data_IF_039809935888
#
_entry.id   IF_039809935888
#
_cell.length_a   1.000
_cell.length_b   1.000
_cell.length_c   1.000
_cell.angle_alpha   90.00
_cell.angle_beta   90.00
_cell.angle_gamma   90.00
#
_symmetry.space_group_name_H-M   'P 1'
#
loop_
_entity.id
_entity.type
_entity.pdbx_description
1 polymer ?
#
# COMPACT_ATOMS: atom_id res chain seq x y z
N UNK A 1 48.42 -22.22 -55.46
CA UNK A 1 48.50 -22.38 -54.70
C UNK A 1 48.17 -21.76 -53.49
N UNK A 2 46.82 -22.80 -53.18
CA UNK A 2 46.10 -21.44 -52.65
C UNK A 2 45.88 -21.98 -50.73
N UNK A 3 46.07 -21.07 -49.92
CA UNK A 3 45.65 -21.13 -48.65
C UNK A 3 44.53 -21.58 -48.35
N UNK A 4 44.23 -22.18 -47.26
CA UNK A 4 42.84 -22.93 -46.71
C UNK A 4 42.72 -21.56 -45.73
N UNK A 5 41.17 -20.93 -45.72
CA UNK A 5 40.76 -20.14 -44.58
C UNK A 5 40.55 -20.33 -43.16
N UNK A 6 41.46 -20.39 -42.13
CA UNK A 6 41.20 -20.16 -40.62
C UNK A 6 40.06 -20.90 -40.43
N UNK A 7 39.38 -21.25 -39.43
CA UNK A 7 38.66 -22.32 -38.65
C UNK A 7 38.00 -21.29 -37.50
N UNK A 8 36.50 -21.89 -37.85
CA UNK A 8 35.36 -21.74 -36.67
C UNK A 8 36.02 -21.65 -35.39
N UNK A 9 36.06 -20.45 -34.87
CA UNK A 9 36.06 -20.28 -33.07
C UNK A 9 34.71 -20.81 -33.07
N UNK A 10 34.67 -21.22 -32.01
CA UNK A 10 33.82 -21.64 -30.95
C UNK A 10 32.76 -20.77 -30.61
N UNK A 11 31.00 -20.65 -30.90
CA UNK A 11 30.48 -19.62 -30.67
C UNK A 11 30.48 -19.30 -29.13
N UNK A 12 30.80 -18.16 -28.56
CA UNK A 12 30.59 -16.96 -27.60
C UNK A 12 29.04 -17.18 -27.19
N UNK A 13 29.09 -17.58 -25.61
CA UNK A 13 27.86 -17.66 -25.03
C UNK A 13 27.33 -16.45 -25.37
N UNK A 14 26.33 -16.80 -25.40
CA UNK A 14 24.79 -15.79 -25.73
C UNK A 14 24.40 -15.39 -24.38
N UNK A 15 24.64 -14.23 -23.66
CA UNK A 15 24.22 -13.58 -22.22
C UNK A 15 22.76 -14.53 -22.11
N UNK A 16 22.30 -15.14 -21.27
CA UNK A 16 21.68 -15.54 -20.54
C UNK A 16 20.61 -14.49 -19.72
N UNK A 17 19.96 -14.33 -21.00
CA UNK A 17 18.66 -13.23 -20.20
C UNK A 17 18.03 -13.91 -19.29
N UNK A 18 18.30 -14.02 -17.96
CA UNK A 18 17.61 -14.25 -17.02
C UNK A 18 15.97 -14.41 -17.46
N UNK A 19 15.27 -15.31 -17.70
CA UNK A 19 14.03 -15.48 -18.23
C UNK A 19 13.07 -14.65 -16.96
N UNK A 20 12.27 -13.05 -17.16
CA UNK A 20 11.66 -12.69 -16.33
C UNK A 20 10.80 -13.07 -15.65
N UNK A 21 10.60 -13.98 -14.54
CA UNK A 21 9.98 -14.43 -13.99
C UNK A 21 8.41 -13.76 -14.30
N UNK A 22 7.48 -14.24 -15.19
CA UNK A 22 5.84 -14.25 -15.87
C UNK A 22 5.42 -13.41 -14.20
N UNK A 23 5.00 -12.16 -14.19
CA UNK A 23 4.42 -11.69 -13.50
C UNK A 23 2.79 -12.06 -12.95
N UNK A 24 2.52 -12.57 -11.35
CA UNK A 24 1.08 -12.77 -11.42
C UNK A 24 0.07 -11.88 -12.44
N UNK A 25 -1.17 -11.81 -12.78
CA UNK A 25 -1.81 -11.08 -13.61
C UNK A 25 -3.03 -10.06 -12.22
N UNK A 26 -2.87 -10.69 -11.11
CA UNK A 26 -3.50 -9.63 -9.91
C UNK A 26 -2.51 -8.48 -9.52
N UNK A 27 -0.76 -9.05 -9.44
CA UNK A 27 -0.03 -7.67 -9.58
C UNK A 27 -0.02 -6.71 -10.36
N UNK A 28 -0.46 -7.00 -11.73
CA UNK A 28 0.20 -6.07 -12.78
C UNK A 28 -1.10 -5.19 -12.97
N UNK A 29 -2.59 -6.09 -12.03
CA UNK A 29 -3.82 -5.08 -12.25
C UNK A 29 -3.53 -4.02 -10.54
N UNK A 30 -3.12 -5.00 -9.73
CA UNK A 30 -2.90 -3.67 -8.35
C UNK A 30 -2.19 -2.93 -9.11
N UNK A 31 -0.73 -2.84 -9.79
CA UNK A 31 -0.27 -1.72 -9.56
C UNK A 31 -0.55 -0.43 -10.56
N UNK A 32 -1.60 -1.07 -11.49
CA UNK A 32 -2.59 -0.06 -12.68
C UNK A 32 -3.77 0.76 -11.59
N UNK A 33 -4.49 -0.01 -10.67
CA UNK A 33 -5.14 0.69 -9.54
C UNK A 33 -4.32 1.59 -8.99
N UNK A 34 -3.18 1.32 -8.03
CA UNK A 34 -2.34 2.62 -7.22
C UNK A 34 -2.17 3.28 -7.80
N UNK A 35 -1.50 3.41 -9.32
CA UNK A 35 -0.91 4.43 -10.37
C UNK A 35 -2.16 5.45 -10.59
N UNK A 36 -3.66 4.65 -11.05
CA UNK A 36 -4.62 5.07 -11.50
C UNK A 36 -5.38 6.18 -10.24
N UNK A 37 -5.38 5.28 -8.95
CA UNK A 37 -5.63 6.34 -7.44
C UNK A 37 -5.03 7.84 -7.54
N UNK A 38 -3.87 7.57 -7.51
CA UNK A 38 -2.76 8.42 -7.80
C UNK A 38 -2.83 9.64 -8.49
N UNK A 39 -3.18 9.23 -9.81
CA UNK A 39 -3.55 10.08 -10.81
C UNK A 39 -4.73 11.10 -10.53
N UNK A 40 -5.61 9.92 -10.20
CA UNK A 40 -7.21 10.84 -10.26
C UNK A 40 -7.24 12.00 -8.75
N UNK A 41 -6.20 11.51 -7.86
CA UNK A 41 -5.96 12.12 -6.50
C UNK A 41 -5.10 13.56 -7.48
N UNK A 42 -4.44 13.33 -8.21
CA UNK A 42 -3.79 14.82 -8.56
C UNK A 42 -4.46 15.54 -9.47
N UNK A 43 -5.67 15.66 -9.89
CA UNK A 43 -6.73 15.99 -10.57
C UNK A 43 -7.36 16.80 -9.84
N UNK A 44 -7.29 16.50 -8.09
CA UNK A 44 -7.98 17.22 -7.15
C UNK A 44 -7.00 18.38 -6.88
N UNK A 45 -5.89 18.31 -7.72
CA UNK A 45 -5.09 19.64 -7.42
C UNK A 45 -5.35 20.43 -8.57
N UNK A 46 -5.95 20.72 -9.31
CA UNK A 46 -6.09 21.34 -10.29
C UNK A 46 -6.53 22.53 -10.21
N UNK A 47 -6.31 23.71 -10.40
CA UNK A 47 -6.27 25.18 -10.16
C UNK A 47 -7.84 25.69 -9.95
N UNK A 48 -8.27 24.90 -10.80
CA UNK A 48 -9.81 25.53 -11.18
C UNK A 48 -10.77 25.51 -10.09
N UNK A 49 -10.45 25.07 -8.70
CA UNK A 49 -10.97 24.78 -7.57
C UNK A 49 -10.67 25.17 -6.61
N UNK A 50 -9.16 26.28 -6.69
CA UNK A 50 -8.61 27.02 -5.49
C UNK A 50 -9.15 28.36 -5.87
N UNK A 51 -9.80 29.15 -4.59
CA UNK A 51 -9.97 30.95 -5.07
C UNK A 51 -8.93 31.60 -3.87
N UNK A 52 -8.42 30.75 -3.01
CA UNK A 52 -7.18 31.78 -2.37
C UNK A 52 -6.01 30.62 -1.94
N UNK A 53 -4.65 31.26 -1.55
CA UNK A 53 -3.93 30.76 -1.23
C UNK A 53 -3.87 29.68 -0.12
N UNK A 54 -4.83 29.63 0.64
CA UNK A 54 -5.53 28.85 1.98
C UNK A 54 -5.91 27.72 1.15
N UNK A 55 -6.65 27.73 0.06
CA UNK A 55 -7.11 26.91 -0.56
C UNK A 55 -6.48 25.81 -1.27
N UNK A 56 -5.40 26.05 -1.54
CA UNK A 56 -3.86 25.50 -2.47
C UNK A 56 -3.40 24.70 -1.30
N UNK A 57 -2.96 25.34 -0.02
CA UNK A 57 -2.50 25.37 1.00
C UNK A 57 -3.03 23.67 1.40
N UNK A 58 -3.79 23.90 1.86
CA UNK A 58 -5.14 22.97 2.06
C UNK A 58 -5.14 21.53 1.27
N UNK A 59 -5.41 21.71 0.33
CA UNK A 59 -5.34 20.74 -1.38
C UNK A 59 -4.22 20.09 -1.22
N UNK A 60 -2.72 20.82 -1.39
CA UNK A 60 -1.80 20.13 -1.55
C UNK A 60 -1.39 19.43 0.34
N UNK A 61 -1.99 19.90 1.12
CA UNK A 61 -1.79 18.87 2.02
C UNK A 61 -2.61 17.78 2.27
N UNK A 62 -4.08 17.67 1.58
CA UNK A 62 -4.98 16.82 1.06
C UNK A 62 -4.14 15.88 0.51
N UNK A 63 -3.56 15.81 -0.59
CA UNK A 63 -2.90 15.16 -2.24
C UNK A 63 -1.59 14.51 -1.34
N UNK A 64 -0.80 15.35 -0.56
CA UNK A 64 0.22 14.84 0.13
C UNK A 64 -0.07 13.70 0.93
N UNK A 65 -1.59 13.53 1.87
CA UNK A 65 -1.51 12.32 2.75
C UNK A 65 -2.18 11.38 2.22
N UNK A 66 -3.05 11.44 1.18
CA UNK A 66 -3.71 10.69 0.58
C UNK A 66 -2.61 9.96 -0.15
N UNK A 67 -1.04 10.62 -0.86
CA UNK A 67 -0.43 9.99 -1.16
C UNK A 67 0.85 8.96 -0.72
N UNK A 68 0.95 9.56 0.43
CA UNK A 68 1.91 8.63 1.59
C UNK A 68 1.09 7.81 2.11
N UNK A 69 -0.42 7.58 1.85
CA UNK A 69 -1.39 6.35 2.26
C UNK A 69 -1.73 5.32 1.12
N UNK A 70 -1.46 5.89 0.08
CA UNK A 70 -1.68 5.21 -1.17
C UNK A 70 -0.05 4.63 -1.55
N UNK A 71 0.86 5.02 -1.15
CA UNK A 71 2.34 4.55 -1.39
C UNK A 71 2.46 3.47 -0.63
N UNK A 72 2.06 4.06 0.66
CA UNK A 72 2.58 2.80 2.04
C UNK A 72 1.62 1.48 1.73
N UNK A 73 0.34 2.15 1.66
CA UNK A 73 -0.75 0.47 1.53
C UNK A 73 0.07 -0.38 -0.32
N UNK A 74 0.23 0.64 -0.77
CA UNK A 74 1.34 -0.02 -1.81
C UNK A 74 2.68 -1.13 -1.93
N UNK A 75 3.33 0.00 -1.12
CA UNK A 75 4.93 -0.90 -1.04
C UNK A 75 4.18 -2.11 0.57
N UNK A 76 3.35 -2.37 1.42
CA UNK A 76 3.17 -3.04 2.19
C UNK A 76 2.63 -4.26 1.24
N UNK A 77 1.37 -4.06 0.30
CA UNK A 77 1.08 -5.37 -0.83
C UNK A 77 2.07 -5.95 -1.38
N UNK A 78 2.80 -5.12 -2.28
CA UNK A 78 3.70 -5.56 -3.07
C UNK A 78 4.78 -6.68 -2.36
N UNK A 79 5.22 -5.99 -0.80
CA UNK A 79 6.26 -6.81 0.14
C UNK A 79 5.63 -8.15 0.13
N UNK A 80 4.05 -8.44 0.15
CA UNK A 80 3.32 -9.58 0.57
C UNK A 80 2.91 -10.07 -0.37
N UNK A 81 2.21 -9.98 -1.88
CA UNK A 81 1.95 -10.44 -2.87
C UNK A 81 3.41 -11.20 -3.74
N UNK A 82 4.59 -10.49 -3.86
CA UNK A 82 5.79 -10.84 -4.80
C UNK A 82 6.41 -11.96 -3.93
N UNK A 83 5.69 -12.68 -3.64
CA UNK A 83 6.56 -13.90 -2.67
C UNK A 83 5.83 -15.56 -3.21
N UNK A 84 4.45 -15.05 -3.41
CA UNK A 84 3.75 -16.69 -3.99
C UNK A 84 2.79 -16.47 -5.14
N UNK A 85 2.55 -17.70 -5.83
CA UNK A 85 1.81 -17.65 -6.60
C UNK A 85 -0.02 -18.41 -6.07
N UNK A 86 -0.01 -17.77 -4.98
CA UNK A 86 -1.81 -18.38 -4.18
C UNK A 86 -2.54 -18.10 -4.98
N UNK A 87 -3.21 -18.15 -6.11
CA UNK A 87 -3.98 -18.70 -6.85
C UNK A 87 -5.28 -19.49 -6.03
N UNK A 88 -5.92 -18.52 -4.67
CA UNK A 88 -6.66 -19.26 -4.56
C UNK A 88 -8.62 -17.80 -4.66
N UNK A 89 -10.00 -18.45 -4.58
CA UNK A 89 -10.87 -17.59 -4.64
C UNK A 89 -10.57 -16.65 -3.89
N UNK A 90 -10.67 -17.20 -2.45
CA UNK A 90 -10.27 -16.23 -1.35
C UNK A 90 -9.10 -15.15 -1.48
N UNK A 91 -8.22 -15.05 -1.46
CA UNK A 91 -7.12 -14.23 -2.13
C UNK A 91 -7.19 -13.12 -3.09
N UNK A 92 -7.88 -13.66 -4.17
CA UNK A 92 -8.12 -13.02 -5.52
C UNK A 92 -9.40 -12.18 -5.15
N UNK A 93 -10.70 -12.55 -4.27
CA UNK A 93 -11.83 -11.43 -3.74
C UNK A 93 -11.48 -10.62 -2.55
N UNK A 94 -9.78 -11.21 -1.57
CA UNK A 94 -9.11 -10.01 -0.69
C UNK A 94 -8.30 -9.12 -1.38
N UNK A 95 -7.88 -9.19 -2.78
CA UNK A 95 -7.23 -8.29 -3.42
C UNK A 95 -8.25 -7.55 -3.87
N UNK A 96 -9.37 -7.94 -4.39
CA UNK A 96 -10.26 -7.32 -4.98
C UNK A 96 -10.80 -6.08 -4.15
N UNK A 97 -11.65 -6.74 -3.45
CA UNK A 97 -12.04 -6.12 -2.22
C UNK A 97 -10.93 -4.78 -1.45
N UNK A 98 -9.62 -5.14 -1.10
CA UNK A 98 -8.60 -4.47 -0.82
C UNK A 98 -8.68 -3.30 -2.41
N UNK A 99 -8.43 -3.44 -3.40
CA UNK A 99 -8.27 -2.44 -4.79
C UNK A 99 -9.79 -1.63 -4.19
N UNK A 100 -10.44 -2.31 -4.11
CA UNK A 100 -11.86 -0.87 -4.06
C UNK A 100 -11.52 -0.49 -2.77
N UNK A 101 -11.15 -0.78 -1.79
CA UNK A 101 -11.10 0.14 -0.48
C UNK A 101 -9.48 1.45 -0.85
N UNK A 102 -8.68 0.89 -1.87
CA UNK A 102 -7.34 2.00 -2.02
C UNK A 102 -8.40 3.13 -3.23
N UNK A 103 -8.76 2.76 -3.80
CA UNK A 103 -9.58 3.26 -5.10
C UNK A 103 -10.66 4.55 -3.67
N UNK A 104 -10.87 4.22 -2.69
CA UNK A 104 -12.02 5.46 -2.03
C UNK A 104 -10.94 6.25 -1.11
N UNK A 105 -9.82 5.95 -1.14
CA UNK A 105 -9.09 6.48 -0.37
C UNK A 105 -8.59 8.18 -0.61
N UNK A 106 -8.99 8.87 -2.17
CA UNK A 106 -8.89 9.87 -2.67
C UNK A 106 -9.85 11.02 -2.21
N UNK A 107 -11.02 10.02 -2.31
CA UNK A 107 -12.08 10.59 -2.59
C UNK A 107 -12.64 10.83 -0.96
N UNK A 108 -12.87 9.89 -0.32
CA UNK A 108 -12.93 10.17 0.99
C UNK A 108 -12.36 11.02 1.77
N UNK A 109 -10.86 11.15 1.71
CA UNK A 109 -10.21 12.09 2.19
C UNK A 109 -10.68 13.38 1.63
N UNK A 110 -10.33 13.66 0.10
CA UNK A 110 -11.16 15.09 0.01
C UNK A 110 -12.42 15.32 0.78
N UNK A 111 -12.94 14.82 0.31
CA UNK A 111 -14.25 14.66 1.69
C UNK A 111 -14.51 14.79 3.00
N UNK A 112 -13.51 14.97 3.62
CA UNK A 112 -13.10 15.58 5.13
C UNK A 112 -12.48 16.86 5.32
N UNK A 113 -11.85 17.37 4.24
CA UNK A 113 -11.51 18.82 4.01
C UNK A 113 -12.34 19.62 3.10
N UNK A 114 -12.51 19.20 2.14
CA UNK A 114 -13.29 20.07 1.18
C UNK A 114 -15.01 19.88 1.48
N UNK A 115 -15.22 18.91 1.65
CA UNK A 115 -17.10 18.85 1.92
C UNK A 115 -17.64 20.14 2.01
N UNK A 116 -18.96 19.65 1.48
CA UNK A 116 -19.73 21.48 1.31
C UNK A 116 -20.07 21.47 3.06
N UNK A 117 -20.01 20.81 3.55
CA UNK A 117 -20.93 20.69 5.22
C UNK A 117 -20.25 20.03 6.08
N UNK A 118 -20.46 20.29 7.28
CA UNK A 118 -19.50 19.63 8.14
C UNK A 118 -20.44 18.00 8.83
N UNK A 119 -21.76 18.09 8.41
CA UNK A 119 -22.32 16.65 8.68
C UNK A 119 -21.70 15.48 6.85
N UNK A 120 -20.98 15.91 6.01
CA UNK A 120 -20.42 15.23 4.42
C UNK A 120 -19.01 15.04 5.51
N UNK A 121 -18.39 16.15 5.89
CA UNK A 121 -17.22 15.97 6.43
C UNK A 121 -16.61 14.77 7.30
N UNK A 122 -17.83 14.89 8.23
CA UNK A 122 -17.89 14.36 9.75
C UNK A 122 -18.62 12.28 8.81
N UNK A 123 -19.29 12.35 8.07
CA UNK A 123 -19.82 10.89 7.80
C UNK A 123 -18.34 10.50 7.08
N UNK A 124 -17.72 11.21 5.84
CA UNK A 124 -16.39 10.88 5.50
C UNK A 124 -15.59 10.63 6.09
N UNK A 125 -15.04 11.86 7.33
CA UNK A 125 -13.99 10.64 8.15
C UNK A 125 -14.57 9.76 8.80
N UNK A 126 -15.87 9.12 9.26
CA UNK A 126 -16.14 8.01 9.96
C UNK A 126 -15.84 6.66 8.95
N UNK A 127 -15.96 7.02 7.40
CA UNK A 127 -16.38 6.28 6.68
C UNK A 127 -14.39 6.01 6.61
N UNK A 128 -13.85 7.51 6.24
CA UNK A 128 -12.43 7.03 5.84
C UNK A 128 -11.52 6.07 6.65
N UNK A 129 -11.65 6.31 7.89
CA UNK A 129 -11.49 5.76 9.24
C UNK A 129 -11.91 3.96 9.13
N UNK A 130 -13.15 3.50 8.78
CA UNK A 130 -13.40 2.53 8.40
C UNK A 130 -12.54 1.70 7.62
N UNK A 131 -12.08 2.55 6.31
CA UNK A 131 -11.80 2.39 4.98
C UNK A 131 -10.24 1.70 5.36
N UNK A 132 -9.51 2.73 6.03
CA UNK A 132 -8.27 2.54 6.53
C UNK A 132 -8.11 0.99 7.43
N UNK A 133 -9.21 0.85 8.37
CA UNK A 133 -9.10 -0.40 9.07
C UNK A 133 -9.41 -1.61 8.10
N UNK A 134 -10.05 -1.34 7.34
CA UNK A 134 -10.41 -2.36 6.13
C UNK A 134 -9.40 -2.75 5.34
N UNK A 135 -8.10 -2.02 5.06
CA UNK A 135 -6.98 -1.61 4.18
C UNK A 135 -6.22 -2.72 5.23
N UNK A 136 -5.94 -2.23 6.54
CA UNK A 136 -4.93 -2.94 7.20
C UNK A 136 -5.63 -4.55 7.60
N UNK A 137 -6.75 -4.67 8.09
CA UNK A 137 -7.18 -5.93 8.50
C UNK A 137 -7.40 -6.97 6.90
N UNK A 138 -7.30 -6.68 5.67
CA UNK A 138 -7.05 -7.56 4.90
C UNK A 138 -6.04 -7.75 4.51
N UNK A 139 -4.98 -6.79 4.54
CA UNK A 139 -3.36 -6.79 4.21
C UNK A 139 -3.25 -8.12 5.13
N UNK A 140 -3.61 -7.83 6.88
CA UNK A 140 -3.23 -8.94 7.48
C UNK A 140 -3.73 -10.23 7.38
N UNK A 141 -4.85 -10.10 7.08
CA UNK A 141 -5.35 -11.85 6.57
C UNK A 141 -4.31 -12.21 5.31
N UNK A 142 -4.09 -11.26 4.18
CA UNK A 142 -3.50 -11.93 3.32
C UNK A 142 -1.76 -12.18 3.82
N UNK A 143 -1.67 -11.41 4.56
CA UNK A 143 0.01 -12.00 5.58
C UNK A 143 0.02 -12.64 5.74
N UNK A 144 -1.45 -13.63 6.84
CA UNK A 144 -1.83 -14.47 7.04
C UNK A 144 -1.30 -15.49 6.75
N UNK A 145 -2.27 -15.73 5.60
CA UNK A 145 -2.80 -16.88 4.46
C UNK A 145 -1.08 -16.98 3.95
N UNK A 146 -1.04 -16.18 3.38
CA UNK A 146 0.60 -16.26 3.31
C UNK A 146 1.53 -16.79 3.49
N UNK A 147 1.41 -16.26 5.26
CA UNK A 147 2.61 -16.60 6.58
C UNK A 147 2.15 -18.39 6.46
N UNK A 148 1.10 -18.28 6.71
CA UNK A 148 0.60 -20.33 6.92
C UNK A 148 1.60 -21.11 5.82
N UNK A 149 1.28 -20.55 4.59
CA UNK A 149 1.37 -21.70 3.36
C UNK A 149 2.77 -21.78 3.23
N UNK A 150 3.64 -20.09 3.26
CA UNK A 150 5.13 -20.01 3.44
C UNK A 150 5.90 -20.97 4.64
N UNK A 151 5.00 -21.31 5.42
CA UNK A 151 6.24 -21.73 6.68
C UNK A 151 6.03 -23.42 6.39
N UNK A 152 5.63 -23.93 5.30
CA UNK A 152 5.47 -25.52 4.48
C UNK A 152 7.13 -25.31 3.79
N UNK A 153 7.97 -24.29 3.86
CA UNK A 153 8.26 -24.02 2.37
C UNK A 153 9.57 -22.99 2.84
N UNK A 154 9.60 -22.33 3.87
CA UNK A 154 10.60 -20.43 4.00
C UNK A 154 11.57 -21.19 5.18
N UNK A 155 12.36 -20.58 5.34
CA UNK A 155 13.26 -20.48 6.42
C UNK A 155 12.73 -19.74 7.42
N UNK A 156 12.75 -20.04 9.49
CA UNK A 156 12.31 -19.71 10.15
C UNK A 156 11.81 -18.17 10.41
N UNK A 157 13.26 -17.05 9.94
CA UNK A 157 13.57 -15.97 10.25
C UNK A 157 12.46 -15.64 9.07
N UNK A 158 12.24 -15.87 7.89
CA UNK A 158 11.43 -15.11 6.78
C UNK A 158 9.80 -14.73 7.48
N UNK A 159 9.45 -16.60 8.34
CA UNK A 159 8.39 -16.86 8.89
C UNK A 159 7.80 -16.16 9.90
N UNK A 160 8.83 -15.22 11.23
CA UNK A 160 8.81 -14.28 11.99
C UNK A 160 8.67 -12.94 11.68
N UNK A 161 9.29 -12.70 10.24
CA UNK A 161 8.71 -10.97 9.57
C UNK A 161 7.66 -11.43 9.21
N UNK A 162 6.89 -11.97 8.64
CA UNK A 162 5.29 -12.29 8.22
C UNK A 162 4.38 -12.26 9.51
N UNK A 163 4.29 -12.89 10.84
CA UNK A 163 3.88 -12.86 11.81
C UNK A 163 4.27 -11.70 12.47
N UNK A 164 4.92 -10.76 12.41
CA UNK A 164 5.36 -9.97 13.21
C UNK A 164 4.25 -8.78 12.16
N UNK A 165 4.56 -8.61 11.02
CA UNK A 165 3.85 -7.72 10.04
C UNK A 165 2.41 -8.45 10.48
N UNK A 166 2.05 -9.18 9.91
CA UNK A 166 0.70 -9.29 10.18
C UNK A 166 0.20 -8.84 11.92
N UNK A 167 0.62 -9.01 12.93
CA UNK A 167 0.54 -8.59 14.26
C UNK A 167 0.42 -7.29 14.44
N UNK A 168 1.28 -6.07 13.63
CA UNK A 168 1.23 -5.34 13.49
C UNK A 168 0.08 -4.67 13.19
N UNK A 169 -0.59 -5.17 11.82
CA UNK A 169 -1.40 -4.64 10.97
C UNK A 169 -2.47 -4.81 11.77
N UNK A 170 -2.64 -6.02 12.37
CA UNK A 170 -4.45 -6.27 13.38
C UNK A 170 -4.18 -5.64 14.60
N UNK A 171 -3.96 -4.88 15.03
CA UNK A 171 -3.34 -4.03 16.16
C UNK A 171 -3.41 -2.65 15.42
N UNK A 172 -2.77 -2.59 14.30
CA UNK A 172 -3.25 -0.88 13.65
C UNK A 172 -4.71 -0.93 13.12
N UNK A 173 -5.49 -2.02 12.67
CA UNK A 173 -6.81 -2.38 12.17
C UNK A 173 -7.68 -2.05 13.30
N UNK A 174 -7.74 -2.83 14.35
CA UNK A 174 -8.41 -2.31 15.84
C UNK A 174 -8.23 -0.98 16.03
N UNK A 175 -7.03 -0.28 15.96
CA UNK A 175 -7.02 1.30 16.72
C UNK A 175 -7.38 2.21 15.54
N UNK A 176 -7.78 1.31 14.24
CA UNK A 176 -8.46 2.94 13.18
C UNK A 176 -9.97 2.40 13.40
N UNK A 177 -10.16 1.27 13.70
CA UNK A 177 -11.64 0.46 14.40
C UNK A 177 -12.36 1.43 15.21
N UNK A 178 -11.39 1.32 16.17
CA UNK A 178 -11.64 2.21 17.56
C UNK A 178 -11.64 3.83 17.25
N UNK A 179 -11.14 4.40 16.59
CA UNK A 179 -11.15 5.68 16.54
C UNK A 179 -12.33 6.22 15.63
N UNK A 180 -13.42 5.22 15.10
CA UNK A 180 -14.79 5.84 14.78
C UNK A 180 -15.50 6.30 16.03
N UNK A 181 -15.25 5.90 16.97
CA UNK A 181 -16.00 5.85 18.19
C UNK A 181 -16.62 7.70 18.23
N UNK A 182 -17.65 7.67 18.84
CA UNK A 182 -17.96 9.59 18.98
C UNK A 182 -16.65 10.44 19.54
N UNK A 183 -16.33 10.04 20.78
CA UNK A 183 -15.27 10.56 21.63
C UNK A 183 -13.67 11.29 20.65
N UNK A 184 -13.55 10.40 19.12
CA UNK A 184 -12.28 11.10 18.22
C UNK A 184 -12.80 11.77 17.20
N UNK A 185 -14.66 12.02 16.83
CA UNK A 185 -14.40 12.90 16.05
C UNK A 185 -14.94 14.92 16.41
N UNK A 186 -15.62 14.07 18.09
CA UNK A 186 -15.67 15.26 18.79
C UNK A 186 -14.85 15.48 19.42
N UNK A 187 -13.50 15.38 19.56
CA UNK A 187 -12.18 16.20 20.27
C UNK A 187 -11.87 17.44 18.78
N UNK A 188 -11.30 18.00 19.52
CA UNK A 188 -10.27 18.95 18.30
C UNK A 188 -9.21 19.03 19.29
N UNK A 189 -7.99 18.97 18.73
CA UNK A 189 -6.77 19.11 19.04
C UNK A 189 -6.34 19.99 17.87
N UNK A 190 -5.57 21.33 18.61
CA UNK A 190 -5.13 22.27 17.77
C UNK A 190 -6.07 22.75 15.91
N UNK A 191 -7.31 22.55 16.54
CA UNK A 191 -8.16 23.28 15.38
C UNK A 191 -8.91 21.81 14.36
N UNK A 192 -8.23 20.55 14.47
CA UNK A 192 -7.96 19.28 13.81
C UNK A 192 -8.45 18.42 14.64
N UNK A 193 -9.46 17.74 13.90
CA UNK A 193 -10.13 16.58 14.36
C UNK A 193 -9.19 15.55 14.94
N UNK A 194 -9.36 14.79 16.72
CA UNK A 194 -8.27 13.86 17.53
C UNK A 194 -8.00 12.57 16.45
N UNK A 195 -9.09 12.43 15.35
CA UNK A 195 -8.78 11.37 15.21
C UNK A 195 -8.00 11.39 13.98
N UNK A 196 -7.90 12.59 12.73
CA UNK A 196 -7.08 12.75 11.92
C UNK A 196 -5.47 12.38 12.24
N UNK A 197 -5.31 12.58 13.32
CA UNK A 197 -3.75 12.03 14.45
C UNK A 197 -4.06 10.82 14.21
N UNK A 198 -4.64 10.20 14.87
CA UNK A 198 -4.66 8.56 15.17
C UNK A 198 -4.29 8.50 13.41
N UNK A 199 -4.95 8.59 12.41
CA UNK A 199 -4.58 7.97 10.90
C UNK A 199 -3.27 8.50 10.77
N UNK A 200 -2.04 9.09 11.21
CA UNK A 200 -0.85 9.00 10.92
C UNK A 200 -0.21 7.87 11.47
N UNK A 201 -0.63 7.22 12.89
CA UNK A 201 -0.20 6.23 12.98
C UNK A 201 0.27 4.95 12.44
N UNK A 202 -0.34 4.43 11.64
CA UNK A 202 -0.07 3.13 10.27
C UNK A 202 1.73 3.62 9.22
N UNK A 203 1.15 4.61 8.87
CA UNK A 203 2.45 5.43 7.98
C UNK A 203 3.27 5.56 9.19
N UNK A 204 3.53 6.63 10.27
CA UNK A 204 4.59 6.45 11.21
C UNK A 204 5.25 5.02 11.27
N UNK A 205 4.53 4.01 11.80
CA UNK A 205 4.43 3.17 11.99
C UNK A 205 5.47 2.25 10.85
N UNK A 206 5.09 2.46 10.09
CA UNK A 206 5.26 1.63 8.52
C UNK A 206 7.25 2.20 8.12
N UNK A 207 7.11 3.63 8.31
CA UNK A 207 8.32 4.78 7.71
C UNK A 207 9.27 4.62 9.23
N UNK A 208 8.47 4.13 10.52
CA UNK A 208 9.74 3.98 11.39
C UNK A 208 10.42 2.50 11.45
N UNK A 209 9.35 1.83 11.59
CA UNK A 209 9.47 -0.29 11.20
C UNK A 209 10.40 -0.29 9.81
N UNK A 210 10.42 0.31 8.78
CA UNK A 210 11.62 0.42 7.84
C UNK A 210 12.53 1.24 8.00
N UNK A 211 12.67 2.07 8.80
CA UNK A 211 14.48 2.95 9.11
C UNK A 211 14.80 2.07 9.98
N UNK A 212 14.25 1.55 11.40
CA UNK A 212 15.19 0.46 12.07
C UNK A 212 15.51 -0.30 11.58
N UNK A 213 14.57 -1.29 10.89
CA UNK A 213 15.03 -2.64 10.35
C UNK A 213 15.27 -2.24 8.68
N UNK A 214 16.22 -2.10 7.83
CA UNK A 214 16.29 -1.97 6.66
C UNK A 214 15.96 -3.59 6.30
N UNK A 215 15.11 -3.87 5.77
CA UNK A 215 15.26 -5.86 5.68
C UNK A 215 16.58 -5.85 4.54
N UNK A 216 17.80 -6.51 5.71
CA UNK A 216 18.80 -6.55 4.97
C UNK A 216 18.89 -7.70 3.73
N UNK A 217 18.33 -6.86 2.74
CA UNK A 217 18.92 -7.46 1.22
C UNK A 217 20.04 -8.38 0.99
N UNK A 218 20.08 -9.68 1.45
CA UNK A 218 20.84 -10.53 0.99
C UNK A 218 20.63 -11.73 1.62
N UNK A 219 19.67 -11.84 0.81
CA UNK A 219 19.44 -13.63 0.69
C UNK A 219 20.70 -14.02 -0.12
N UNK A 220 21.75 -14.23 0.48
CA UNK A 220 22.56 -14.90 -0.10
C UNK A 220 21.93 -16.12 -0.53
N UNK A 221 21.68 -16.57 -1.98
CA UNK A 221 21.37 -18.33 -2.53
C UNK A 221 22.52 -19.03 -2.68
N UNK A 222 23.49 -19.63 -1.90
CA UNK A 222 24.18 -20.20 -2.42
C UNK A 222 23.13 -21.49 -2.42
#
# INVERSE_FOLDING_TARGET
MASPPAGDGPPSPREGGTPGRPRPRIETLADLIFGLSLAIDAIALLPTSATTPGDMDSRILVFSFAFLFLITAWLIYTTYTSVLPVDTLAVTFLNVALLLLVALIPYLLNSVELGDNAAIRDYSSSLFALDLSGILAILAILAHILGVEENRLVPPEAAKLFRNGRNRMIVLAILMAISIAPPFWEYTLLGVQARIYMWTVPLISYWVGRAVSPQSRTYKVS
#
